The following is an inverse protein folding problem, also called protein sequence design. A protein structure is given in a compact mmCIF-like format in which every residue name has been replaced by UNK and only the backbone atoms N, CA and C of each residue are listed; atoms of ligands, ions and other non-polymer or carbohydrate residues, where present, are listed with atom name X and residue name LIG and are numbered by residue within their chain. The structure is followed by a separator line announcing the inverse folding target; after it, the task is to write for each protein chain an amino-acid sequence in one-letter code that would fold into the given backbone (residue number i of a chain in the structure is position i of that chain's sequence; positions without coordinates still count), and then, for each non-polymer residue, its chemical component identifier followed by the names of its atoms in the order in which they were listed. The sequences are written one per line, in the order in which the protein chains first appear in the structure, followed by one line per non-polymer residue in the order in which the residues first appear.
data_IF_686229550413
#
_entry.id   IF_686229550413
#
_cell.length_a   1.000
_cell.length_b   1.000
_cell.length_c   1.000
_cell.angle_alpha   90.00
_cell.angle_beta   90.00
_cell.angle_gamma   90.00
#
_symmetry.space_group_name_H-M   'P 1'
#
loop_
_entity.id
_entity.type
_entity.pdbx_description
1 polymer ?
#
# COMPACT_ATOMS: atom_id res chain seq x y z
N UNK A 1 -35.43 -30.28 -32.25
CA UNK A 1 -36.45 -29.42 -32.18
C UNK A 1 -36.08 -28.63 -32.75
N UNK A 2 -36.12 -27.72 -33.62
CA UNK A 2 -35.66 -26.77 -34.32
C UNK A 2 -36.26 -25.21 -34.18
N UNK A 3 -35.80 -24.00 -34.30
CA UNK A 3 -36.02 -22.90 -35.00
C UNK A 3 -36.88 -21.72 -33.74
N UNK A 4 -36.68 -20.52 -33.91
CA UNK A 4 -35.75 -19.55 -34.55
C UNK A 4 -35.61 -18.42 -33.97
N UNK A 5 -34.55 -18.16 -34.56
CA UNK A 5 -34.09 -16.31 -34.53
C UNK A 5 -35.06 -15.67 -34.77
N UNK A 6 -34.68 -14.38 -33.94
CA UNK A 6 -35.64 -13.16 -34.57
C UNK A 6 -34.21 -12.10 -34.28
N UNK A 7 -34.17 -11.22 -35.64
CA UNK A 7 -32.98 -10.26 -35.79
C UNK A 7 -34.03 -8.81 -35.75
N UNK A 8 -33.81 -7.56 -35.02
CA UNK A 8 -34.33 -6.82 -35.22
C UNK A 8 -33.50 -6.00 -35.16
N UNK A 9 -32.76 -5.16 -36.00
CA UNK A 9 -32.23 -3.60 -36.35
C UNK A 9 -32.90 -2.68 -37.16
N UNK A 10 -32.71 -1.73 -35.82
CA UNK A 10 -32.73 -0.50 -35.88
C UNK A 10 -31.97 0.59 -36.37
N UNK A 11 -31.73 1.35 -37.10
CA UNK A 11 -30.90 2.69 -37.41
C UNK A 11 -31.55 3.85 -37.13
N UNK A 12 -31.61 4.73 -36.93
CA UNK A 12 -31.66 6.20 -37.51
C UNK A 12 -30.90 7.30 -36.59
N UNK A 13 -30.42 7.98 -37.48
CA UNK A 13 -30.27 9.15 -38.24
C UNK A 13 -29.64 10.36 -37.29
N UNK A 14 -28.57 10.86 -38.28
CA UNK A 14 -28.02 12.13 -37.37
C UNK A 14 -28.43 13.57 -37.86
N UNK A 15 -28.77 14.52 -37.00
CA UNK A 15 -28.69 15.43 -37.62
C UNK A 15 -28.04 16.34 -36.85
N UNK A 16 -27.48 17.27 -37.68
CA UNK A 16 -26.73 18.52 -38.26
C UNK A 16 -27.32 19.98 -38.05
N UNK A 17 -27.20 20.53 -36.95
CA UNK A 17 -27.60 22.28 -37.51
C UNK A 17 -26.43 22.63 -36.76
N UNK A 18 -26.19 23.80 -38.11
CA UNK A 18 -24.85 24.99 -37.77
C UNK A 18 -25.63 25.82 -37.71
N UNK A 19 -25.18 27.02 -37.06
CA UNK A 19 -25.50 28.34 -37.02
C UNK A 19 -24.58 29.56 -36.77
N UNK A 20 -24.33 30.11 -36.95
CA UNK A 20 -23.13 31.38 -37.04
C UNK A 20 -23.90 32.56 -36.55
N UNK A 21 -23.27 33.14 -35.00
CA UNK A 21 -23.92 34.39 -34.51
C UNK A 21 -22.80 34.94 -33.69
N UNK A 22 -21.90 36.17 -34.58
CA UNK A 22 -21.17 36.99 -33.49
C UNK A 22 -21.82 37.62 -32.49
N UNK A 23 -21.33 37.89 -31.27
CA UNK A 23 -21.60 38.94 -30.78
C UNK A 23 -20.32 39.44 -29.78
N UNK A 24 -19.55 39.89 -29.58
CA UNK A 24 -18.64 40.35 -28.86
C UNK A 24 -19.10 41.45 -27.32
N UNK A 25 -18.86 40.77 -26.52
CA UNK A 25 -19.18 42.05 -25.08
C UNK A 25 -17.68 41.31 -24.29
N UNK A 26 -17.03 42.32 -23.91
CA UNK A 26 -15.58 42.05 -22.96
C UNK A 26 -16.61 41.84 -21.36
N UNK A 27 -15.91 40.68 -20.94
CA UNK A 27 -16.31 40.99 -19.49
C UNK A 27 -15.28 40.67 -18.67
N UNK A 28 -14.56 41.30 -18.01
CA UNK A 28 -13.75 41.45 -16.95
C UNK A 28 -13.49 40.12 -16.34
N UNK A 29 -12.04 39.54 -16.55
CA UNK A 29 -11.45 38.57 -15.79
C UNK A 29 -10.98 38.98 -14.31
N UNK A 30 -12.53 38.02 -13.37
CA UNK A 30 -11.78 37.77 -12.22
C UNK A 30 -10.77 36.83 -12.45
N UNK A 31 -9.63 37.27 -11.70
CA UNK A 31 -8.38 36.16 -11.54
C UNK A 31 -8.64 35.60 -10.22
N UNK A 32 -9.44 34.36 -10.21
CA UNK A 32 -9.22 33.29 -9.13
C UNK A 32 -7.62 32.92 -9.28
N UNK A 33 -7.35 33.58 -7.80
CA UNK A 33 -6.02 33.06 -7.21
C UNK A 33 -6.09 31.73 -6.75
N UNK A 34 -6.12 30.70 -7.70
CA UNK A 34 -6.29 28.74 -7.14
C UNK A 34 -5.03 29.09 -6.42
N UNK A 35 -5.14 29.37 -5.26
CA UNK A 35 -3.68 28.62 -3.91
C UNK A 35 -3.48 27.13 -4.98
N UNK A 36 -2.06 27.61 -5.34
CA UNK A 36 -1.51 25.86 -5.25
C UNK A 36 -1.48 25.01 -3.90
N UNK A 37 -2.16 23.75 -3.87
CA UNK A 37 -2.30 23.18 -2.86
C UNK A 37 -0.54 22.66 -3.17
N UNK A 38 -0.10 22.56 -1.38
CA UNK A 38 1.05 22.42 -1.48
C UNK A 38 1.27 20.98 -1.55
N UNK A 39 1.50 20.65 -3.03
CA UNK A 39 2.62 19.67 -3.41
C UNK A 39 3.40 18.52 -2.04
N UNK A 40 2.74 17.66 -1.31
CA UNK A 40 3.74 17.24 -0.39
C UNK A 40 4.81 16.72 -1.34
N UNK A 41 5.96 16.94 -0.84
CA UNK A 41 7.08 16.35 -1.59
C UNK A 41 7.28 15.07 -1.17
N UNK A 42 7.59 14.32 -1.91
CA UNK A 42 7.85 13.23 -2.28
C UNK A 42 8.94 12.82 -1.34
N UNK A 43 9.11 12.17 -0.01
CA UNK A 43 10.37 11.34 0.49
C UNK A 43 11.07 11.05 -0.41
N UNK A 44 12.68 11.49 -0.88
CA UNK A 44 13.47 10.19 -1.49
C UNK A 44 13.25 9.45 -1.33
N UNK A 45 12.55 8.28 -3.02
CA UNK A 45 13.05 7.30 -2.39
C UNK A 45 14.64 6.29 -2.04
N UNK A 46 14.78 5.36 -1.47
CA UNK A 46 16.14 4.74 -1.27
C UNK A 46 16.21 3.83 -2.18
N UNK A 47 14.97 3.70 -2.79
CA UNK A 47 15.31 2.86 -3.88
C UNK A 47 16.17 3.21 -5.19
N UNK A 48 17.18 2.28 -5.77
CA UNK A 48 18.16 2.81 -6.75
C UNK A 48 17.22 2.21 -8.57
N UNK A 49 16.57 1.67 -8.31
CA UNK A 49 15.72 1.05 -9.56
C UNK A 49 14.40 1.98 -9.84
N UNK A 50 13.71 1.96 -10.84
CA UNK A 50 12.25 2.30 -11.29
C UNK A 50 11.21 1.28 -10.38
N UNK A 51 10.41 1.41 -9.68
CA UNK A 51 9.96 1.23 -9.17
C UNK A 51 8.13 0.68 -9.65
N UNK A 52 7.94 -0.47 -9.66
CA UNK A 52 7.02 -1.00 -10.51
C UNK A 52 5.61 -0.05 -10.28
N UNK A 53 4.53 -0.11 -11.08
CA UNK A 53 2.92 0.60 -10.68
C UNK A 53 2.21 -0.21 -10.14
N UNK A 54 0.96 0.00 -8.99
CA UNK A 54 0.52 -0.73 -8.63
C UNK A 54 -0.39 -1.81 -9.84
N UNK A 55 -0.69 -2.84 -9.14
CA UNK A 55 -1.60 -3.92 -9.99
C UNK A 55 -2.87 -3.79 -9.26
N UNK A 56 -3.95 -4.86 -10.21
CA UNK A 56 -5.32 -5.37 -9.89
C UNK A 56 -5.64 -5.62 -8.32
N UNK A 57 -4.23 -6.30 -7.73
CA UNK A 57 -4.41 -7.41 -6.72
C UNK A 57 -4.28 -6.28 -4.93
N UNK A 58 -3.25 -4.85 -5.72
CA UNK A 58 -2.74 -3.95 -4.59
C UNK A 58 -2.83 -2.70 -4.97
N UNK A 59 -3.84 -2.37 -5.59
CA UNK A 59 -4.22 -0.79 -5.71
C UNK A 59 -4.90 -0.49 -4.84
N UNK A 60 -5.34 -1.25 -4.13
CA UNK A 60 -6.51 -0.70 -3.16
C UNK A 60 -6.18 0.34 -1.96
N UNK A 61 -4.79 1.16 -2.10
CA UNK A 61 -4.79 2.41 -1.50
C UNK A 61 -3.48 2.76 -2.25
N UNK A 62 -3.73 4.16 -2.20
CA UNK A 62 -2.26 5.34 -2.63
C UNK A 62 -1.34 5.19 -1.85
N UNK A 63 -0.87 4.43 -0.95
CA UNK A 63 0.26 4.10 0.50
C UNK A 63 0.94 3.89 -0.63
N UNK A 64 2.32 3.82 -0.45
CA UNK A 64 3.56 3.23 -1.46
C UNK A 64 4.78 3.22 -0.16
N UNK A 65 4.74 1.83 0.36
CA UNK A 65 6.15 1.82 1.20
C UNK A 65 7.38 1.90 0.70
N UNK A 66 7.50 1.61 -0.66
CA UNK A 66 8.91 2.24 -1.25
C UNK A 66 9.32 3.49 -1.44
N UNK A 67 8.21 4.27 -1.46
CA UNK A 67 8.37 5.84 -1.53
C UNK A 67 8.41 6.42 -0.32
N UNK A 68 7.52 5.88 1.04
CA UNK A 68 6.70 6.59 1.68
C UNK A 68 7.79 7.64 2.40
N UNK A 69 8.98 7.27 2.87
CA UNK A 69 10.08 7.25 3.67
C UNK A 69 11.10 8.18 3.64
N UNK A 70 11.98 8.91 4.32
CA UNK A 70 13.23 9.05 4.15
C UNK A 70 14.33 7.91 4.84
N UNK A 71 15.49 8.01 4.19
CA UNK A 71 16.34 7.33 5.07
C UNK A 71 17.07 7.52 6.81
N UNK A 72 15.84 8.67 7.07
CA UNK A 72 16.54 9.05 8.56
C UNK A 72 15.71 7.89 9.29
N UNK A 73 14.23 8.00 8.57
CA UNK A 73 13.05 7.44 9.32
C UNK A 73 13.48 5.88 8.77
N UNK A 74 14.14 5.10 8.12
CA UNK A 74 13.97 4.36 7.67
C UNK A 74 15.16 3.10 8.42
N UNK A 75 16.42 4.46 9.09
CA UNK A 75 17.11 4.04 10.12
C UNK A 75 16.89 4.27 11.47
N UNK A 76 15.50 5.05 11.76
CA UNK A 76 15.21 4.71 12.83
C UNK A 76 14.88 3.36 13.45
N UNK A 77 14.25 2.62 12.56
CA UNK A 77 13.77 1.53 12.79
C UNK A 77 14.89 0.26 12.83
N UNK A 78 16.10 0.51 12.94
CA UNK A 78 17.28 0.10 12.91
C UNK A 78 17.68 -1.62 11.86
N UNK A 79 17.11 -0.76 10.86
CA UNK A 79 17.21 -1.44 9.42
C UNK A 79 18.75 -0.13 8.61
N UNK A 80 18.98 -0.82 7.47
CA UNK A 80 19.93 0.01 6.70
C UNK A 80 19.40 0.51 5.48
N UNK A 81 18.76 1.76 4.94
CA UNK A 81 17.93 2.34 3.99
C UNK A 81 18.51 1.74 2.87
N UNK A 82 19.77 1.78 2.45
CA UNK A 82 20.57 1.44 1.21
C UNK A 82 20.76 -0.29 0.77
N UNK A 83 20.01 -1.17 2.26
CA UNK A 83 19.65 -2.61 1.74
C UNK A 83 18.44 -2.88 1.50
N UNK A 84 17.68 -1.55 0.41
CA UNK A 84 16.37 -1.96 0.55
C UNK A 84 16.13 -3.28 -1.16
N UNK A 85 15.59 -3.80 -1.40
CA UNK A 85 14.60 -4.60 -2.14
C UNK A 85 12.94 -4.11 -2.46
N UNK A 86 12.77 -4.08 -3.82
CA UNK A 86 11.72 -3.85 -3.96
C UNK A 86 11.02 -5.16 -4.26
N UNK A 87 10.05 -5.92 -3.78
CA UNK A 87 9.49 -7.27 -3.47
C UNK A 87 8.48 -7.15 -4.77
N UNK A 88 8.56 -6.13 -5.70
CA UNK A 88 7.98 -6.21 -7.15
C UNK A 88 6.30 -6.42 -7.01
N UNK A 89 5.98 -6.50 -8.31
CA UNK A 89 4.81 -6.32 -8.85
C UNK A 89 4.38 -7.88 -9.78
N UNK A 90 5.43 -8.93 -9.96
CA UNK A 90 5.81 -9.75 -10.45
C UNK A 90 4.15 -10.95 -11.13
N UNK A 91 2.96 -10.39 -10.65
CA UNK A 91 1.54 -10.71 -11.08
C UNK A 91 1.15 -11.53 -9.40
N UNK A 92 2.13 -10.85 -8.25
CA UNK A 92 1.93 -11.21 -6.58
C UNK A 92 0.73 -10.37 -6.60
N UNK A 93 0.13 -10.98 -5.63
CA UNK A 93 -1.04 -9.93 -4.98
C UNK A 93 -0.89 -8.79 -4.24
N UNK A 94 0.64 -9.07 -4.04
CA UNK A 94 1.50 -8.19 -3.18
C UNK A 94 2.30 -7.02 -3.97
N UNK A 95 2.42 -5.86 -3.61
CA UNK A 95 3.90 -4.98 -3.46
C UNK A 95 3.89 -4.27 -2.27
N UNK A 96 5.92 -4.02 -2.57
CA UNK A 96 6.17 -3.33 -1.08
C UNK A 96 7.54 -3.85 -1.45
N UNK A 97 8.15 -3.18 -0.04
CA UNK A 97 9.90 -3.38 -0.18
C UNK A 97 10.13 -3.94 1.38
N UNK A 98 11.81 -4.23 1.08
CA UNK A 98 12.10 -4.79 2.49
C UNK A 98 13.29 -4.18 2.55
N UNK A 99 14.09 -3.68 3.71
CA UNK A 99 15.04 -3.56 4.14
C UNK A 99 15.57 -4.58 5.19
N UNK A 100 16.98 -4.41 5.16
CA UNK A 100 17.17 -5.51 6.12
C UNK A 100 18.29 -5.20 6.82
N UNK A 101 18.69 -5.55 8.01
CA UNK A 101 19.94 -5.33 8.90
C UNK A 101 20.64 -6.69 9.01
N UNK A 102 21.67 -6.50 10.04
CA UNK A 102 22.58 -8.04 9.98
C UNK A 102 21.41 -8.78 10.83
N UNK A 103 21.16 -9.89 10.02
CA UNK A 103 20.18 -11.50 10.45
C UNK A 103 18.97 -11.12 10.71
N UNK A 104 18.01 -9.81 10.58
CA UNK A 104 16.63 -9.70 10.44
C UNK A 104 16.60 -8.57 9.37
N UNK A 105 15.12 -8.26 8.94
CA UNK A 105 14.73 -7.66 8.19
C UNK A 105 13.27 -7.02 8.49
N UNK A 106 12.96 -5.65 7.75
CA UNK A 106 11.47 -5.23 7.82
C UNK A 106 10.93 -5.31 6.89
N UNK A 107 9.85 -6.00 5.90
CA UNK A 107 9.26 -5.85 4.83
C UNK A 107 7.82 -5.10 5.22
N UNK A 108 7.57 -3.92 4.17
CA UNK A 108 6.13 -3.81 3.99
C UNK A 108 5.52 -3.93 3.23
N UNK A 109 4.25 -4.42 2.53
CA UNK A 109 3.35 -4.91 1.64
C UNK A 109 2.06 -4.19 1.67
N UNK A 110 1.30 -4.49 0.51
CA UNK A 110 -0.01 -3.73 0.34
C UNK A 110 -0.52 -5.13 -0.49
N UNK A 111 -1.70 -5.42 -0.17
CA UNK A 111 -2.92 -6.59 -0.95
C UNK A 111 -4.03 -5.86 -0.40
N UNK A 112 -4.62 -6.17 -1.54
CA UNK A 112 -6.52 -5.35 -1.89
C UNK A 112 -7.35 -6.73 -0.91
N UNK A 113 -6.83 -6.98 0.88
CA UNK A 113 -7.53 -7.65 1.66
C UNK A 113 -8.24 -7.09 2.58
N UNK A 114 -8.91 -7.01 2.94
CA UNK A 114 -9.29 -6.27 4.27
C UNK A 114 -8.75 -6.73 5.62
N UNK A 115 -8.36 -5.91 7.04
CA UNK A 115 -7.15 -6.21 7.65
C UNK A 115 -8.06 -7.23 8.85
N UNK A 116 -9.46 -7.21 8.47
CA UNK A 116 -10.19 -8.68 9.30
C UNK A 116 -9.99 -10.25 9.23
N UNK A 117 -9.40 -10.34 7.53
CA UNK A 117 -8.96 -11.71 7.09
C UNK A 117 -8.05 -12.16 7.71
N UNK A 118 -7.29 -11.29 8.67
CA UNK A 118 -6.60 -11.83 9.59
C UNK A 118 -6.42 -12.16 10.70
N UNK A 119 -8.13 -12.04 11.21
CA UNK A 119 -8.58 -12.60 12.52
C UNK A 119 -8.72 -14.36 12.24
N UNK A 120 -8.50 -14.66 10.99
CA UNK A 120 -9.14 -16.14 10.73
C UNK A 120 -7.81 -16.97 11.28
N UNK A 121 -8.82 -17.70 13.15
CA UNK A 121 -7.62 -17.94 14.13
C UNK A 121 -7.43 -19.44 13.17
N UNK A 122 -8.57 -20.47 12.50
CA UNK A 122 -7.83 -21.76 11.33
C UNK A 122 -6.60 -21.30 10.71
N UNK A 123 -6.71 -20.02 9.99
CA UNK A 123 -5.32 -19.82 9.47
C UNK A 123 -3.94 -19.04 9.60
N UNK A 124 -4.39 -18.24 11.27
CA UNK A 124 -3.57 -17.31 11.63
C UNK A 124 -3.92 -17.57 13.22
N UNK A 125 -3.73 -18.96 13.76
CA UNK A 125 -3.35 -19.39 15.33
C UNK A 125 -2.97 -18.56 15.58
N UNK A 126 -3.40 -17.84 16.53
CA UNK A 126 -3.06 -16.97 17.85
C UNK A 126 -2.85 -15.28 17.70
N UNK A 127 -3.80 -14.90 16.16
CA UNK A 127 -3.55 -13.69 15.78
C UNK A 127 -4.81 -13.30 16.76
N UNK A 128 -4.76 -11.86 17.09
CA UNK A 128 -4.97 -10.29 17.81
C UNK A 128 -5.49 -9.47 17.18
N UNK A 129 -6.77 -8.88 17.39
CA UNK A 129 -7.03 -7.41 17.26
C UNK A 129 -6.47 -6.60 18.19
N UNK A 130 -5.50 -5.81 17.50
CA UNK A 130 -4.87 -4.20 18.59
C UNK A 130 -4.87 -2.98 17.64
N UNK A 131 -5.23 -1.93 18.70
CA UNK A 131 -5.18 -0.60 18.54
C UNK A 131 -3.89 -0.37 17.77
N UNK A 132 -3.54 0.02 16.72
CA UNK A 132 -1.94 0.57 16.57
C UNK A 132 -1.96 1.36 15.99
N UNK A 133 -1.09 2.50 16.53
CA UNK A 133 -1.75 3.91 15.85
C UNK A 133 -2.94 4.63 15.69
N UNK A 134 -3.51 4.07 16.36
CA UNK A 134 -4.68 4.53 16.45
C UNK A 134 -5.61 4.02 15.42
N UNK A 135 -5.09 3.11 14.79
CA UNK A 135 -6.43 2.42 13.60
C UNK A 135 -6.51 0.65 14.19
N UNK A 136 -7.94 -0.07 14.02
CA UNK A 136 -8.30 -1.18 14.40
C UNK A 136 -7.15 -2.22 13.33
N UNK A 137 -5.84 -2.47 14.23
CA UNK A 137 -5.09 -3.62 13.10
C UNK A 137 -5.31 -4.86 13.51
N UNK A 138 -4.47 -5.93 13.46
CA UNK A 138 -4.51 -6.93 13.37
C UNK A 138 -2.89 -7.72 13.56
N UNK A 139 -2.57 -8.23 14.98
CA UNK A 139 -0.77 -8.68 14.90
C UNK A 139 -1.30 -10.24 14.88
N UNK A 140 -0.29 -10.45 14.09
CA UNK A 140 -0.16 -12.43 13.78
C UNK A 140 0.96 -12.96 13.62
N UNK A 141 1.03 -14.30 13.57
CA UNK A 141 2.25 -15.31 13.04
C UNK A 141 1.26 -15.55 12.31
N UNK A 142 2.62 -15.68 11.10
CA UNK A 142 1.87 -17.20 10.11
C UNK A 142 2.51 -18.25 10.74
N UNK A 143 1.47 -19.93 10.56
CA UNK A 143 2.10 -21.17 10.63
C UNK A 143 3.42 -21.46 9.96
N UNK A 144 3.42 -20.86 8.89
CA UNK A 144 4.50 -21.56 7.52
C UNK A 144 5.66 -20.86 7.98
N UNK A 145 5.81 -19.93 8.73
CA UNK A 145 7.25 -18.84 9.26
C UNK A 145 7.20 -19.47 10.89
N UNK A 146 6.32 -19.86 11.36
CA UNK A 146 6.78 -20.16 13.03
C UNK A 146 6.84 -18.90 13.31
N UNK A 147 7.66 -19.09 14.71
CA UNK A 147 8.25 -17.80 15.41
C UNK A 147 9.50 -16.73 14.84
N UNK A 148 9.66 -16.74 13.53
CA UNK A 148 10.83 -16.47 12.53
C UNK A 148 9.92 -15.20 12.28
N UNK A 149 9.09 -15.01 12.06
CA UNK A 149 8.48 -13.90 11.71
C UNK A 149 7.07 -13.27 12.37
N UNK A 150 6.82 -12.35 12.88
CA UNK A 150 5.66 -11.26 12.89
C UNK A 150 5.25 -10.22 12.10
N UNK A 151 3.82 -9.95 12.27
CA UNK A 151 3.30 -8.98 11.29
C UNK A 151 2.25 -8.48 12.02
N UNK A 152 2.51 -6.82 12.04
CA UNK A 152 1.18 -6.13 12.20
C UNK A 152 0.66 -5.58 11.25
N UNK A 153 -0.79 -5.91 10.74
CA UNK A 153 -1.42 -5.45 9.78
C UNK A 153 -2.73 -4.37 9.82
N UNK A 154 -2.42 -3.22 9.16
CA UNK A 154 -3.16 -2.12 9.13
C UNK A 154 -4.17 -1.99 8.33
N UNK A 155 -4.99 -1.54 8.00
CA UNK A 155 -6.59 -0.90 7.35
C UNK A 155 -5.73 0.26 6.75
N UNK A 156 -5.79 0.29 5.06
CA UNK A 156 -5.59 1.35 4.44
C UNK A 156 -6.37 1.88 2.95
N UNK A 157 -7.51 2.76 3.31
CA UNK A 157 -8.66 2.47 2.03
C UNK A 157 -9.25 1.43 1.93
N UNK A 158 -9.29 0.50 0.70
CA UNK A 158 -9.65 -0.46 0.45
C UNK A 158 -8.33 -1.71 0.39
N UNK A 159 -7.46 -1.64 1.38
CA UNK A 159 -6.24 -2.62 0.95
C UNK A 159 -5.97 -2.61 2.30
N UNK A 160 -5.09 -3.91 2.83
CA UNK A 160 -4.05 -3.72 4.02
C UNK A 160 -2.83 -3.90 3.77
N UNK A 161 -2.47 -2.87 4.80
CA UNK A 161 -0.49 -2.67 4.84
C UNK A 161 -0.17 -3.61 5.71
N UNK A 162 0.50 -4.57 5.36
CA UNK A 162 1.30 -5.35 6.60
C UNK A 162 2.96 -4.86 6.62
N UNK A 163 3.32 -4.84 7.92
CA UNK A 163 4.38 -5.13 8.39
C UNK A 163 5.37 -5.63 9.09
N UNK A 164 5.86 -6.49 8.35
CA UNK A 164 6.44 -7.71 8.83
C UNK A 164 7.86 -7.61 9.28
N UNK A 165 8.44 -7.95 10.65
CA UNK A 165 9.46 -8.35 11.18
C UNK A 165 9.71 -9.47 11.14
N UNK A 166 10.75 -9.95 10.63
CA UNK A 166 11.42 -11.46 10.34
C UNK A 166 12.46 -11.39 10.52
N UNK A 167 13.35 -12.89 11.24
CA UNK A 167 14.71 -13.30 11.31
C UNK A 167 15.38 -14.04 10.24
N UNK A 168 16.18 -14.10 9.65
CA UNK A 168 16.69 -14.82 8.95
C UNK A 168 17.89 -15.32 9.05
N UNK A 169 18.79 -15.11 10.47
CA UNK A 169 19.67 -15.54 10.81
C UNK A 169 19.69 -15.42 12.57
N UNK A 170 19.16 -16.79 13.52
CA UNK A 170 18.78 -16.74 14.67
C UNK A 170 19.72 -15.93 15.32
N UNK A 171 21.03 -16.52 15.24
CA UNK A 171 21.94 -15.53 16.00
C UNK A 171 22.55 -13.90 16.06
N UNK A 172 22.15 -13.66 15.16
CA UNK A 172 22.15 -11.69 15.20
C UNK A 172 21.00 -11.26 14.98
N UNK A 173 19.96 -11.90 14.64
CA UNK A 173 18.64 -11.21 14.41
C UNK A 173 18.00 -11.32 16.16
N UNK A 174 18.04 -12.73 16.42
CA UNK A 174 17.40 -12.80 17.85
C UNK A 174 17.78 -11.83 19.06
N UNK A 175 19.31 -11.99 19.06
CA UNK A 175 19.84 -10.90 19.72
C UNK A 175 19.62 -9.52 19.43
N UNK A 176 19.30 -8.65 17.74
CA UNK A 176 18.76 -7.97 17.53
C UNK A 176 17.30 -7.46 18.09
N UNK A 177 16.31 -8.34 17.64
CA UNK A 177 15.39 -7.61 17.58
C UNK A 177 14.62 -9.51 18.73
N UNK A 178 14.65 -9.38 20.13
CA UNK A 178 14.09 -10.62 20.32
C UNK A 178 12.76 -10.65 20.89
N UNK A 179 11.98 -9.38 20.58
CA UNK A 179 10.57 -9.98 20.41
C UNK A 179 10.09 -8.81 19.00
N UNK A 180 9.86 -9.73 17.97
CA UNK A 180 9.62 -9.34 16.77
C UNK A 180 7.81 -8.89 16.56
N UNK A 181 7.21 -9.15 17.50
CA UNK A 181 5.36 -9.07 17.73
C UNK A 181 6.09 -7.09 17.84
N UNK A 182 6.41 -7.52 19.30
CA UNK A 182 6.92 -5.63 19.78
C UNK A 182 7.47 -5.14 18.40
N UNK A 183 8.46 -5.50 18.29
CA UNK A 183 9.27 -4.47 16.89
C UNK A 183 8.05 -4.13 15.52
N UNK A 184 7.35 -5.47 15.02
CA UNK A 184 6.34 -5.03 14.25
C UNK A 184 5.23 -4.04 14.78
N UNK A 185 4.87 -3.98 15.67
CA UNK A 185 3.82 -3.20 16.28
C UNK A 185 3.99 -1.70 15.97
N UNK A 186 5.92 -1.49 16.94
CA UNK A 186 6.37 -0.06 17.10
C UNK A 186 6.65 0.12 15.82
N UNK A 187 6.68 -0.31 14.81
CA UNK A 187 6.98 0.17 13.40
C UNK A 187 5.53 0.47 12.40
N UNK A 188 4.49 -0.17 12.77
CA UNK A 188 3.42 -0.19 12.55
C UNK A 188 3.01 1.19 13.12
N UNK A 189 3.02 1.49 14.50
CA UNK A 189 2.91 2.62 14.64
C UNK A 189 3.28 4.10 13.92
N UNK A 190 4.27 3.76 13.61
CA UNK A 190 4.94 5.21 12.65
C UNK A 190 3.99 4.93 11.25
N UNK A 191 4.22 3.96 10.51
CA UNK A 191 3.30 3.22 9.97
C UNK A 191 1.99 3.98 9.36
N UNK A 192 1.37 4.00 10.46
CA UNK A 192 0.00 4.40 10.57
C UNK A 192 0.16 5.58 10.72
N UNK A 193 0.96 6.28 11.07
CA UNK A 193 1.01 8.20 10.26
C UNK A 193 0.93 8.58 9.33
N UNK A 194 1.67 7.54 8.43
CA UNK A 194 1.67 8.12 6.58
C UNK A 194 0.84 7.67 5.80
N UNK A 195 0.03 7.09 6.19
CA UNK A 195 -1.63 5.92 5.83
C UNK A 195 -2.19 7.09 5.52
N UNK A 196 -3.11 7.14 3.95
CA UNK A 196 -3.89 7.99 3.80
C UNK A 196 -5.26 7.96 4.47
N UNK A 197 -5.96 8.94 4.99
CA UNK A 197 -6.80 8.96 5.54
C UNK A 197 -8.43 9.29 4.84
#
# INVERSE_FOLDING_TARGET
MLAPLLVTALAVAACSTTTPGAATTATTSASSTSTPAAASASAPSTLTAPHLPPSKGNDGTSFDPCVAYTAEEIRSWGVDPARVVDNGNDGLRTRGCTWSADGWSIAQSIINNPVSDYLNTPVYPGSRAEKIGGLDGVVYQSPATGDSMCTAALPSQQATVHVVVGIYNEKTGRKAVPDLCARAVEVATFVATKLPK
#
